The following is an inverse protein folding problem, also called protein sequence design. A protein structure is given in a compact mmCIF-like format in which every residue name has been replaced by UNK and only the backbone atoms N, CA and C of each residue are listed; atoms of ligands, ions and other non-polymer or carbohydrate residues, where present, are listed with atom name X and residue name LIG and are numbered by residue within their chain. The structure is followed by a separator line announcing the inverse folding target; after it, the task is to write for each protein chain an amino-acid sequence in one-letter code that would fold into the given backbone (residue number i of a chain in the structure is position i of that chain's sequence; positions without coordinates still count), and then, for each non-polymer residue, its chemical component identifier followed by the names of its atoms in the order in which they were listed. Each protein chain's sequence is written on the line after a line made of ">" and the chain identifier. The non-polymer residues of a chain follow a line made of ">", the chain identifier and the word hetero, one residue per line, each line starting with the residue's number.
data_IF_604748881053
#
_entry.id   IF_604748881053
#
_cell.length_a   1.000
_cell.length_b   1.000
_cell.length_c   1.000
_cell.angle_alpha   90.00
_cell.angle_beta   90.00
_cell.angle_gamma   90.00
#
_symmetry.space_group_name_H-M   'P 1'
#
loop_
_entity.id
_entity.type
_entity.pdbx_description
1 polymer ?
#
# COMPACT_ATOMS: atom_id res chain seq x y z
N UNK A 1 -2.83 -5.23 -32.69
CA UNK A 1 -1.70 -4.66 -31.88
C UNK A 1 -2.62 -3.99 -30.95
N UNK A 2 -2.40 -3.21 -30.06
CA UNK A 2 -2.79 -2.69 -28.80
C UNK A 2 -3.46 -1.56 -29.49
N UNK A 3 -4.52 -1.03 -28.73
CA UNK A 3 -5.26 0.68 -28.96
C UNK A 3 -4.17 1.40 -28.58
N UNK A 4 -3.59 2.60 -29.41
CA UNK A 4 -2.73 3.72 -29.23
C UNK A 4 -3.32 4.20 -27.56
N UNK A 5 -2.40 5.11 -26.53
CA UNK A 5 -3.00 5.75 -25.43
C UNK A 5 -3.46 7.13 -26.26
N UNK A 6 -4.90 6.91 -26.15
CA UNK A 6 -5.31 8.51 -26.00
C UNK A 6 -4.85 9.37 -25.19
N UNK A 7 -4.21 10.90 -25.30
CA UNK A 7 -3.71 11.82 -24.67
C UNK A 7 -4.02 13.35 -25.18
N UNK A 8 -4.81 13.67 -24.27
CA UNK A 8 -5.08 15.24 -24.19
C UNK A 8 -3.95 16.04 -23.01
N UNK A 9 -3.54 17.06 -24.08
CA UNK A 9 -2.32 17.83 -23.51
C UNK A 9 -3.16 19.29 -23.23
N UNK A 10 -2.66 19.64 -22.18
CA UNK A 10 -3.28 20.78 -21.53
C UNK A 10 -1.89 21.87 -20.45
N UNK A 11 -1.91 23.01 -21.39
CA UNK A 11 -0.95 24.15 -21.03
C UNK A 11 -1.40 25.33 -21.39
N UNK A 12 -1.19 26.59 -20.82
CA UNK A 12 -2.00 27.82 -21.70
C UNK A 12 -0.75 28.38 -22.16
N UNK A 13 0.02 27.63 -22.79
CA UNK A 13 1.30 28.41 -23.37
C UNK A 13 1.39 27.58 -24.54
N UNK A 14 1.08 28.43 -25.62
CA UNK A 14 1.04 27.46 -27.24
C UNK A 14 2.11 26.95 -27.76
N UNK A 15 3.55 27.79 -27.36
CA UNK A 15 4.66 27.05 -27.40
C UNK A 15 5.08 25.76 -27.18
N UNK A 16 4.05 25.04 -25.93
CA UNK A 16 4.37 24.17 -24.81
C UNK A 16 3.65 22.89 -25.29
N UNK A 17 2.03 23.50 -25.91
CA UNK A 17 1.60 22.56 -26.45
C UNK A 17 1.69 21.95 -27.71
N UNK A 18 2.49 22.81 -28.41
CA UNK A 18 3.32 22.08 -29.78
C UNK A 18 4.20 21.65 -29.52
N UNK A 19 5.55 21.68 -28.82
CA UNK A 19 6.41 21.16 -28.18
C UNK A 19 5.98 19.98 -27.62
N UNK A 20 5.14 19.72 -27.01
CA UNK A 20 4.55 17.84 -26.54
C UNK A 20 3.70 17.52 -27.32
N UNK A 21 3.02 17.92 -28.08
CA UNK A 21 2.50 17.37 -29.20
C UNK A 21 3.54 16.81 -30.39
N UNK A 22 4.19 17.99 -30.56
CA UNK A 22 5.43 17.38 -31.16
C UNK A 22 6.08 16.16 -30.65
N UNK A 23 6.22 15.93 -29.80
CA UNK A 23 7.34 14.89 -29.31
C UNK A 23 6.70 13.95 -28.58
N UNK A 24 5.12 13.78 -28.37
CA UNK A 24 4.31 12.30 -28.34
C UNK A 24 4.37 11.81 -30.00
N UNK A 25 3.91 12.65 -30.96
CA UNK A 25 4.04 12.18 -32.39
C UNK A 25 5.17 11.08 -32.93
N UNK A 26 6.26 11.12 -32.41
CA UNK A 26 7.21 10.07 -32.36
C UNK A 26 6.99 9.47 -31.60
N UNK A 27 6.35 8.77 -30.64
CA UNK A 27 5.73 7.38 -30.45
C UNK A 27 4.15 6.60 -30.93
N UNK A 28 4.83 5.24 -31.66
CA UNK A 28 3.54 4.73 -32.13
C UNK A 28 2.64 4.24 -31.24
N UNK A 29 2.57 3.83 -30.37
CA UNK A 29 2.00 3.48 -29.17
C UNK A 29 1.33 4.67 -28.52
N UNK A 30 1.15 5.64 -28.41
CA UNK A 30 0.55 7.12 -27.93
C UNK A 30 -0.08 8.16 -29.43
N UNK A 31 -1.27 8.23 -28.79
CA UNK A 31 -2.28 9.72 -29.89
C UNK A 31 -2.23 10.70 -29.00
N UNK A 32 -1.94 11.97 -29.67
CA UNK A 32 -2.57 12.83 -29.14
C UNK A 32 -3.77 13.66 -29.57
N UNK A 33 -5.38 13.38 -29.03
CA UNK A 33 -6.20 13.08 -29.39
C UNK A 33 -7.14 15.17 -29.38
N UNK A 34 -6.25 15.35 -28.89
CA UNK A 34 -6.28 16.80 -28.61
C UNK A 34 -5.61 18.26 -27.37
N UNK A 35 -5.52 19.63 -27.51
CA UNK A 35 -4.77 19.74 -26.82
C UNK A 35 -5.83 21.00 -26.42
N UNK A 36 -5.60 21.51 -25.01
CA UNK A 36 -6.35 22.87 -24.45
C UNK A 36 -6.39 23.79 -23.48
N UNK A 37 -6.36 25.15 -24.28
CA UNK A 37 -5.17 26.22 -23.64
C UNK A 37 -5.53 26.24 -21.83
N UNK A 38 -6.78 25.68 -21.67
CA UNK A 38 -7.38 26.04 -20.03
C UNK A 38 -8.27 24.87 -19.61
N UNK A 39 -8.08 24.97 -18.19
CA UNK A 39 -8.42 23.72 -17.27
C UNK A 39 -10.22 24.13 -17.72
N UNK A 40 -10.85 25.03 -17.96
CA UNK A 40 -11.97 24.95 -18.40
C UNK A 40 -12.43 24.41 -19.86
N UNK A 41 -11.60 24.19 -20.73
CA UNK A 41 -11.64 23.93 -22.38
C UNK A 41 -11.09 21.98 -22.20
N UNK A 42 -10.17 21.98 -21.16
CA UNK A 42 -9.58 20.74 -21.03
C UNK A 42 -10.42 19.58 -20.65
N UNK A 43 -11.98 20.06 -19.39
CA UNK A 43 -13.16 19.72 -18.95
C UNK A 43 -14.42 19.11 -19.90
N UNK A 44 -14.34 20.32 -20.85
CA UNK A 44 -15.30 19.95 -22.50
C UNK A 44 -14.80 19.42 -23.31
N UNK A 45 -13.39 19.38 -23.93
CA UNK A 45 -12.81 18.22 -24.61
C UNK A 45 -12.52 16.97 -23.96
N UNK A 46 -12.50 16.40 -21.96
CA UNK A 46 -11.89 15.31 -22.16
C UNK A 46 -13.37 14.54 -21.90
N UNK A 47 -14.60 15.29 -21.43
CA UNK A 47 -16.05 14.72 -21.93
C UNK A 47 -16.27 14.17 -23.48
N UNK A 48 -16.03 14.99 -24.19
CA UNK A 48 -16.26 14.99 -25.93
C UNK A 48 -15.21 13.45 -26.18
N UNK A 49 -13.99 13.82 -26.01
CA UNK A 49 -12.66 12.76 -26.58
C UNK A 49 -12.28 11.08 -25.94
N UNK A 50 -12.93 11.77 -24.64
CA UNK A 50 -12.49 10.50 -23.46
C UNK A 50 -10.70 9.97 -23.77
N UNK A 51 -9.62 10.97 -23.54
CA UNK A 51 -8.78 10.71 -23.66
C UNK A 51 -7.93 9.88 -22.43
N UNK A 52 -6.97 9.06 -22.55
CA UNK A 52 -6.87 8.19 -21.35
C UNK A 52 -6.20 8.48 -20.33
N UNK A 53 -5.23 9.65 -21.20
CA UNK A 53 -4.55 10.64 -20.01
C UNK A 53 -4.42 11.82 -20.58
N UNK A 54 -4.22 12.80 -19.55
CA UNK A 54 -4.47 14.16 -19.64
C UNK A 54 -3.48 14.81 -18.80
N UNK A 55 -2.56 14.91 -20.24
CA UNK A 55 -1.40 16.26 -19.36
C UNK A 55 -1.91 17.57 -19.38
N UNK A 56 -1.74 17.71 -17.45
CA UNK A 56 -2.09 18.89 -17.26
C UNK A 56 -1.18 19.76 -16.42
N UNK A 57 -1.02 21.22 -17.08
CA UNK A 57 -0.39 22.28 -16.66
C UNK A 57 -1.11 22.48 -15.52
N UNK A 58 -0.09 23.03 -14.27
CA UNK A 58 -0.94 23.88 -13.03
C UNK A 58 -1.29 25.15 -12.80
N UNK A 59 -0.56 25.75 -13.23
CA UNK A 59 -0.33 27.23 -13.81
C UNK A 59 -1.28 27.97 -14.72
N UNK A 60 -2.76 27.84 -14.97
CA UNK A 60 -3.49 28.54 -16.03
C UNK A 60 -3.94 29.58 -15.66
N UNK A 61 -4.24 30.62 -16.16
CA UNK A 61 -4.67 31.63 -15.82
C UNK A 61 -6.14 32.09 -15.41
N UNK A 62 -6.94 31.10 -16.23
CA UNK A 62 -8.53 30.71 -15.95
C UNK A 62 -9.17 29.68 -14.89
N UNK A 63 -8.55 28.84 -15.11
CA UNK A 63 -8.80 27.55 -13.99
C UNK A 63 -7.22 27.13 -13.44
N UNK A 64 -6.99 27.02 -11.96
CA UNK A 64 -5.67 25.96 -12.07
C UNK A 64 -5.88 24.83 -12.25
N UNK A 65 -4.81 24.03 -12.72
CA UNK A 65 -5.41 22.71 -13.18
C UNK A 65 -5.53 21.57 -11.98
N UNK A 66 -5.05 21.93 -10.59
CA UNK A 66 -5.79 21.48 -9.60
C UNK A 66 -7.24 21.55 -9.53
N UNK A 67 -8.09 22.67 -9.77
CA UNK A 67 -9.23 22.79 -9.65
C UNK A 67 -9.96 21.96 -11.20
N UNK A 68 -9.04 21.67 -12.31
CA UNK A 68 -9.46 21.12 -13.42
C UNK A 68 -9.50 19.61 -13.02
N UNK A 69 -8.17 19.00 -12.21
CA UNK A 69 -8.23 17.73 -12.30
C UNK A 69 -9.34 17.11 -10.78
N UNK A 70 -9.85 18.24 -10.14
CA UNK A 70 -11.21 17.56 -9.13
C UNK A 70 -12.31 17.40 -10.00
N UNK A 71 -12.54 18.70 -11.07
CA UNK A 71 -14.02 18.27 -11.59
C UNK A 71 -13.71 17.53 -12.77
N UNK A 72 -12.46 17.06 -13.38
CA UNK A 72 -12.16 15.99 -14.03
C UNK A 72 -12.77 14.50 -13.44
N UNK A 73 -12.31 14.61 -12.67
CA UNK A 73 -12.72 13.16 -11.66
C UNK A 73 -13.78 12.62 -11.65
N UNK A 74 -14.60 13.50 -11.60
CA UNK A 74 -16.15 13.41 -11.38
C UNK A 74 -16.98 13.56 -12.91
N UNK A 75 -16.44 14.19 -14.00
CA UNK A 75 -17.02 14.25 -14.77
C UNK A 75 -16.56 13.55 -16.17
N UNK A 76 -14.89 13.08 -15.79
CA UNK A 76 -14.81 11.70 -16.87
C UNK A 76 -13.45 11.26 -16.23
N UNK A 77 -14.02 9.90 -15.25
CA UNK A 77 -13.62 9.23 -14.48
C UNK A 77 -12.72 8.37 -14.54
N UNK A 78 -12.69 8.13 -15.96
CA UNK A 78 -11.76 7.43 -17.05
C UNK A 78 -10.62 7.60 -17.94
N UNK A 79 -10.34 8.98 -17.57
CA UNK A 79 -9.71 9.81 -17.82
C UNK A 79 -8.01 9.98 -17.01
N UNK A 80 -7.05 9.20 -16.99
CA UNK A 80 -6.63 9.74 -15.17
C UNK A 80 -4.94 10.98 -15.77
N UNK A 81 -5.34 11.77 -14.77
CA UNK A 81 -4.29 13.35 -14.88
C UNK A 81 -3.04 13.05 -14.58
N UNK A 82 -2.41 13.20 -15.36
CA UNK A 82 -0.69 13.60 -15.05
C UNK A 82 -0.09 15.03 -15.20
N UNK A 83 -0.37 15.31 -13.83
CA UNK A 83 -0.31 17.18 -13.39
C UNK A 83 1.17 17.37 -13.99
N UNK A 84 1.39 18.50 -14.58
CA UNK A 84 3.07 19.40 -15.03
C UNK A 84 3.20 20.38 -14.03
N UNK A 85 4.32 20.62 -13.79
CA UNK A 85 4.48 22.06 -12.92
C UNK A 85 5.85 22.01 -13.34
N UNK A 86 6.19 23.60 -12.69
CA UNK A 86 7.73 24.22 -12.71
C UNK A 86 8.65 24.23 -11.13
N UNK A 87 7.06 23.91 -10.31
CA UNK A 87 7.28 23.78 -8.95
C UNK A 87 7.62 22.92 -8.43
N UNK A 88 8.48 22.14 -7.75
CA UNK A 88 8.67 20.66 -7.33
C UNK A 88 8.55 20.86 -6.06
N UNK A 89 7.79 21.85 -5.46
CA UNK A 89 7.21 21.81 -4.02
C UNK A 89 6.19 20.82 -3.49
N UNK A 90 6.03 20.51 -2.26
CA UNK A 90 5.66 19.42 -1.84
C UNK A 90 3.98 19.45 -1.83
N UNK A 91 3.55 20.60 -1.69
CA UNK A 91 2.56 21.33 -1.31
C UNK A 91 1.42 21.06 -2.64
N UNK A 92 2.69 21.90 -3.40
CA UNK A 92 1.51 21.18 -5.05
C UNK A 92 1.54 19.53 -5.81
N UNK A 93 2.59 19.15 -5.41
CA UNK A 93 2.18 17.42 -5.17
C UNK A 93 1.13 16.94 -4.32
N UNK A 94 0.78 17.31 -3.34
CA UNK A 94 0.42 17.13 -2.37
C UNK A 94 -1.67 17.88 -2.36
N UNK A 95 -1.52 19.03 -3.28
CA UNK A 95 -3.30 19.38 -3.48
C UNK A 95 -3.13 18.50 -5.20
N UNK A 96 -1.97 18.58 -5.40
CA UNK A 96 -2.56 17.64 -6.88
C UNK A 96 -2.95 16.19 -6.82
N UNK A 97 -2.18 15.09 -6.27
CA UNK A 97 -2.81 13.95 -5.43
C UNK A 97 -4.16 14.31 -5.14
N UNK A 98 -4.11 15.08 -4.03
CA UNK A 98 -5.89 15.40 -3.92
C UNK A 98 -6.95 15.51 -4.35
N UNK A 99 -6.43 16.32 -5.61
CA UNK A 99 -7.32 17.18 -6.31
C UNK A 99 -7.74 15.47 -7.21
N UNK A 100 -6.93 14.36 -7.09
CA UNK A 100 -7.01 12.88 -8.21
C UNK A 100 -6.61 12.84 -9.17
N UNK A 101 -4.99 13.81 -9.01
CA UNK A 101 -3.83 13.52 -10.49
C UNK A 101 -3.68 11.63 -9.92
N UNK A 102 -2.71 11.38 -11.00
CA UNK A 102 -2.29 9.95 -10.85
C UNK A 102 -0.90 9.95 -10.81
N UNK A 103 -0.36 10.79 -11.80
CA UNK A 103 1.18 11.27 -11.55
C UNK A 103 1.46 12.90 -11.19
N UNK A 104 2.87 13.11 -10.92
CA UNK A 104 3.26 14.81 -11.14
C UNK A 104 4.67 14.84 -11.76
N UNK A 105 4.80 15.68 -12.95
CA UNK A 105 6.13 15.89 -13.02
C UNK A 105 6.76 17.42 -13.09
N UNK A 106 7.75 17.36 -12.83
CA UNK A 106 8.31 18.36 -12.49
C UNK A 106 9.09 18.88 -13.80
N UNK A 107 8.56 20.04 -14.24
CA UNK A 107 9.43 20.61 -15.73
C UNK A 107 10.69 21.29 -15.54
N UNK A 108 11.72 21.17 -15.64
CA UNK A 108 11.94 20.31 -16.76
C UNK A 108 12.02 18.93 -17.01
N UNK A 109 11.17 18.07 -17.46
CA UNK A 109 11.45 16.57 -17.77
C UNK A 109 11.80 15.99 -19.51
N UNK A 110 12.92 15.24 -18.58
CA UNK A 110 13.42 14.05 -20.48
C UNK A 110 11.52 13.83 -21.34
N UNK A 111 12.08 13.29 -22.02
CA UNK A 111 11.09 12.91 -23.42
C UNK A 111 10.62 11.37 -22.51
N UNK A 112 11.69 10.52 -21.85
CA UNK A 112 11.68 9.27 -21.42
C UNK A 112 10.69 9.24 -20.20
N UNK A 113 10.99 10.33 -19.41
CA UNK A 113 10.29 10.45 -17.80
C UNK A 113 8.66 10.75 -18.96
N UNK A 114 8.21 11.49 -19.46
CA UNK A 114 7.22 11.78 -19.73
C UNK A 114 5.91 10.62 -20.28
N UNK A 115 6.84 10.03 -21.30
CA UNK A 115 6.61 8.42 -22.10
C UNK A 115 6.10 7.39 -21.18
N UNK A 116 7.24 7.54 -19.93
CA UNK A 116 6.82 6.29 -18.71
C UNK A 116 5.74 6.69 -18.19
N UNK A 117 5.43 8.00 -17.59
CA UNK A 117 4.96 7.99 -16.89
C UNK A 117 3.16 7.64 -17.53
N UNK A 118 3.13 8.21 -18.78
CA UNK A 118 1.89 8.20 -19.52
C UNK A 118 1.55 6.80 -19.69
N UNK A 119 2.39 6.35 -20.20
CA UNK A 119 2.47 4.35 -20.60
C UNK A 119 2.09 3.69 -18.69
N UNK A 120 2.75 4.03 -17.93
CA UNK A 120 2.34 3.75 -16.68
C UNK A 120 1.22 3.75 -16.21
N UNK A 121 0.34 5.57 -16.35
CA UNK A 121 -0.93 6.13 -15.48
C UNK A 121 -1.66 5.30 -16.39
N UNK A 122 -1.82 5.04 -17.72
CA UNK A 122 -2.48 4.36 -19.03
C UNK A 122 -2.81 3.00 -18.49
N UNK A 123 -1.66 2.08 -18.17
CA UNK A 123 -1.52 0.72 -17.68
C UNK A 123 -2.62 0.58 -16.75
N UNK A 124 -2.10 1.43 -15.47
CA UNK A 124 -2.97 0.88 -14.28
C UNK A 124 -4.48 1.32 -14.17
N UNK A 125 -4.76 2.17 -14.99
CA UNK A 125 -6.37 2.60 -15.43
C UNK A 125 -6.74 1.56 -16.13
N UNK A 126 -6.52 0.97 -17.13
CA UNK A 126 -6.48 0.08 -18.39
C UNK A 126 -7.01 -1.43 -17.58
N UNK A 127 -5.85 -1.82 -16.45
CA UNK A 127 -6.17 -2.60 -15.48
C UNK A 127 -7.53 -2.77 -14.73
N UNK A 128 -7.70 -1.07 -14.20
CA UNK A 128 -8.70 -1.07 -13.15
C UNK A 128 -10.18 -1.13 -14.20
N UNK A 129 -10.05 -0.72 -15.00
CA UNK A 129 -11.40 -0.20 -16.30
C UNK A 129 -11.41 -2.31 -16.69
N UNK A 130 -10.97 -2.78 -16.78
CA UNK A 130 -10.80 -4.27 -17.72
C UNK A 130 -11.87 -4.81 -15.89
N UNK A 131 -11.11 -4.43 -14.86
CA UNK A 131 -12.00 -4.63 -13.39
C UNK A 131 -13.01 -4.61 -13.72
N UNK A 132 -14.02 -3.15 -14.31
CA UNK A 132 -14.93 -2.94 -14.27
C UNK A 132 -15.87 -3.25 -15.06
N UNK A 133 -15.16 -3.32 -16.15
CA UNK A 133 -15.95 -3.32 -17.78
C UNK A 133 -16.65 -5.16 -18.20
N UNK A 134 -16.41 -5.81 -17.08
CA UNK A 134 -17.10 -6.82 -17.65
C UNK A 134 -18.67 -6.93 -16.59
N UNK A 135 -19.72 -7.23 -17.11
CA UNK A 135 -21.28 -7.23 -16.29
C UNK A 135 -21.31 -8.60 -16.22
N UNK A 136 -20.44 -8.94 -14.70
CA UNK A 136 -20.09 -10.30 -14.01
C UNK A 136 -21.98 -9.63 -13.75
N UNK A 137 -23.44 -10.57 -14.13
CA UNK A 137 -24.31 -10.78 -13.28
C UNK A 137 -23.71 -12.13 -12.47
N UNK A 138 -22.96 -11.46 -11.28
CA UNK A 138 -22.96 -12.87 -10.18
C UNK A 138 -22.07 -11.36 -9.15
N UNK A 139 -22.43 -11.38 -7.95
CA UNK A 139 -22.82 -10.91 -6.77
C UNK A 139 -20.62 -10.23 -6.97
N UNK A 140 -20.65 -9.28 -5.12
CA UNK A 140 -19.35 -8.72 -4.77
C UNK A 140 -18.31 -9.99 -5.19
N UNK A 141 -17.26 -8.75 -6.36
CA UNK A 141 -16.45 -9.69 -6.71
C UNK A 141 -15.47 -10.29 -5.09
N UNK A 142 -15.50 -11.60 -4.84
CA UNK A 142 -14.60 -12.17 -3.77
C UNK A 142 -13.04 -11.58 -4.42
N UNK A 143 -11.97 -10.84 -3.79
CA UNK A 143 -11.26 -10.59 -3.90
C UNK A 143 -10.46 -11.72 -3.85
N UNK A 144 -9.66 -11.68 -4.55
CA UNK A 144 -9.48 -13.24 -5.27
C UNK A 144 -8.48 -14.03 -4.03
N UNK A 145 -8.89 -14.71 -3.09
CA UNK A 145 -8.41 -15.47 -2.17
C UNK A 145 -7.80 -16.74 -2.76
N UNK A 146 -6.29 -15.64 -2.99
CA UNK A 146 -5.46 -16.60 -3.15
C UNK A 146 -5.61 -18.15 -2.17
N UNK A 147 -5.37 -19.48 -2.92
CA UNK A 147 -4.91 -20.66 -1.84
C UNK A 147 -3.62 -20.31 -1.05
N UNK A 148 -3.61 -19.93 0.33
CA UNK A 148 -2.67 -19.68 1.11
C UNK A 148 -3.17 -18.98 2.59
N UNK A 149 -1.87 -18.78 2.93
CA UNK A 149 -2.03 -17.64 4.22
C UNK A 149 -2.31 -16.14 4.26
N UNK A 150 -3.00 -15.58 5.68
CA UNK A 150 -3.38 -14.27 5.04
C UNK A 150 -1.87 -13.58 5.12
N UNK A 151 -2.37 -12.27 4.42
CA UNK A 151 -1.22 -10.90 4.78
C UNK A 151 -1.79 -10.09 5.74
N UNK A 152 -0.78 -9.77 6.62
CA UNK A 152 -1.38 -8.71 7.72
C UNK A 152 -0.42 -7.51 7.62
N UNK A 153 -0.93 -6.43 7.26
CA UNK A 153 -0.09 -5.21 7.04
C UNK A 153 0.27 -4.29 8.70
N UNK A 154 1.02 -3.95 8.59
CA UNK A 154 1.24 -3.02 10.22
C UNK A 154 1.40 -2.18 9.93
N UNK A 155 0.73 -1.08 9.70
CA UNK A 155 0.82 0.21 9.16
C UNK A 155 0.18 1.90 10.36
N UNK A 156 0.98 2.60 9.82
CA UNK A 156 0.88 3.62 10.57
C UNK A 156 1.34 5.11 9.66
N UNK A 157 0.65 5.95 9.64
CA UNK A 157 1.07 7.32 8.95
C UNK A 157 1.60 8.25 9.90
N UNK A 158 2.37 8.10 11.02
CA UNK A 158 2.79 8.33 11.73
C UNK A 158 4.18 7.44 12.53
N UNK A 159 5.47 8.27 12.51
CA UNK A 159 6.33 7.15 12.81
C UNK A 159 6.10 6.98 14.67
N UNK A 160 7.54 6.23 14.89
CA UNK A 160 7.83 6.46 16.52
C UNK A 160 6.60 5.53 17.18
N UNK A 161 5.40 4.99 16.69
CA UNK A 161 4.13 4.77 17.63
C UNK A 161 4.43 2.76 17.43
N UNK A 162 5.21 2.58 17.37
CA UNK A 162 6.06 1.16 18.00
C UNK A 162 5.84 0.07 16.75
N UNK A 163 5.47 0.13 15.78
CA UNK A 163 5.03 -0.55 13.99
C UNK A 163 6.07 -1.76 14.40
N UNK A 164 7.07 -1.69 14.13
CA UNK A 164 7.94 -2.44 14.34
C UNK A 164 8.31 -3.29 15.25
N UNK A 165 8.20 -2.50 16.27
CA UNK A 165 8.10 -3.56 17.73
C UNK A 165 6.95 -4.55 18.27
N UNK A 166 5.73 -4.06 17.49
CA UNK A 166 4.30 -4.37 17.53
C UNK A 166 4.90 -5.82 16.72
N UNK A 167 5.15 -5.47 15.24
CA UNK A 167 5.16 -6.56 13.98
C UNK A 167 6.41 -7.78 14.54
N UNK A 168 7.40 -7.34 15.06
CA UNK A 168 8.53 -8.61 15.64
C UNK A 168 7.66 -9.15 16.42
N UNK A 169 6.96 -8.61 17.27
CA UNK A 169 6.79 -9.82 18.99
C UNK A 169 5.40 -10.43 18.72
N UNK A 170 4.60 -9.65 17.54
CA UNK A 170 3.51 -10.70 17.04
C UNK A 170 3.88 -11.62 16.43
N UNK A 171 4.50 -11.43 15.05
CA UNK A 171 5.35 -12.39 14.57
C UNK A 171 5.79 -13.98 15.26
N UNK A 172 6.82 -13.25 16.21
CA UNK A 172 7.30 -14.28 17.65
C UNK A 172 6.21 -15.00 18.04
N UNK A 173 5.10 -14.21 18.57
CA UNK A 173 4.11 -14.94 19.46
C UNK A 173 3.05 -16.01 19.26
N UNK A 174 3.17 -15.49 16.99
CA UNK A 174 2.10 -16.28 16.48
C UNK A 174 2.75 -17.76 16.24
N UNK A 175 4.04 -17.65 16.02
CA UNK A 175 4.83 -18.85 15.53
C UNK A 175 5.48 -19.65 16.94
N UNK A 176 5.36 -18.81 18.05
CA UNK A 176 5.92 -19.76 19.11
C UNK A 176 4.55 -20.48 20.05
N UNK A 177 3.32 -19.39 20.40
CA UNK A 177 2.03 -19.89 20.99
C UNK A 177 1.16 -20.60 19.89
N UNK A 178 0.97 -20.00 19.35
CA UNK A 178 -0.12 -20.55 18.20
C UNK A 178 0.43 -21.33 17.13
N UNK A 179 1.87 -22.14 17.04
CA UNK A 179 2.27 -22.43 16.24
C UNK A 179 1.82 -22.75 14.53
N UNK A 180 1.46 -20.90 14.25
CA UNK A 180 1.67 -20.74 12.87
C UNK A 180 2.82 -21.00 11.75
N UNK A 181 2.95 -21.29 11.07
CA UNK A 181 4.06 -20.88 9.92
C UNK A 181 4.03 -19.52 9.47
N UNK A 182 4.94 -19.02 10.16
CA UNK A 182 4.84 -17.04 10.35
C UNK A 182 6.39 -16.61 9.78
N UNK A 183 5.96 -15.75 8.30
CA UNK A 183 7.20 -14.96 8.13
C UNK A 183 6.29 -13.54 8.54
N UNK A 184 7.22 -12.63 8.96
CA UNK A 184 7.84 -11.34 9.05
C UNK A 184 8.74 -10.61 7.70
N UNK A 185 8.34 -9.69 6.79
CA UNK A 185 8.57 -9.39 6.10
C UNK A 185 9.06 -7.72 6.23
N UNK A 186 10.07 -7.60 6.56
CA UNK A 186 10.51 -5.94 6.49
C UNK A 186 10.53 -5.21 5.62
N UNK A 187 9.01 -4.23 4.88
CA UNK A 187 8.60 -3.23 4.31
C UNK A 187 9.07 -2.37 4.65
N UNK A 188 10.16 -1.68 5.48
CA UNK A 188 10.68 -0.44 5.60
C UNK A 188 12.28 -0.66 4.80
N UNK A 189 11.90 -0.34 3.12
CA UNK A 189 13.59 -0.92 2.50
C UNK A 189 14.41 -0.06 2.57
N UNK A 190 14.20 1.52 3.08
CA UNK A 190 15.58 1.99 3.11
C UNK A 190 16.21 2.22 4.41
N UNK A 191 15.45 1.74 5.69
CA UNK A 191 15.80 1.94 6.94
C UNK A 191 15.17 0.56 7.78
N UNK A 192 15.32 -0.47 7.44
CA UNK A 192 14.73 -1.58 7.88
C UNK A 192 15.41 -1.77 9.39
N UNK A 193 14.32 -2.10 10.54
CA UNK A 193 15.24 -2.43 11.81
C UNK A 193 14.79 -4.23 12.51
N UNK A 194 13.98 -4.60 11.42
CA UNK A 194 13.47 -5.69 12.23
C UNK A 194 14.77 -6.91 12.46
N UNK A 195 15.53 -6.69 11.63
CA UNK A 195 16.85 -7.39 11.61
C UNK A 195 17.56 -7.51 12.81
N UNK A 196 17.90 -6.19 13.16
CA UNK A 196 18.27 -5.91 14.56
C UNK A 196 17.67 -6.43 15.62
N UNK A 197 16.41 -6.03 15.53
CA UNK A 197 15.05 -6.07 16.84
C UNK A 197 15.53 -7.99 17.10
N UNK A 198 15.86 -8.43 16.08
CA UNK A 198 15.93 -10.26 15.97
C UNK A 198 17.30 -10.43 16.33
N UNK A 199 18.44 -9.65 16.55
CA UNK A 199 19.51 -10.57 16.08
C UNK A 199 20.43 -10.73 15.17
N UNK A 200 19.35 -10.89 14.05
CA UNK A 200 19.88 -11.58 12.46
C UNK A 200 21.35 -10.99 12.12
N UNK A 201 21.68 -11.74 10.96
CA UNK A 201 22.58 -11.40 10.36
C UNK A 201 22.50 -10.19 9.13
N UNK A 202 22.53 -9.11 9.38
CA UNK A 202 22.84 -8.11 8.13
C UNK A 202 23.03 -8.57 7.04
N UNK A 203 24.00 -9.35 6.59
CA UNK A 203 24.87 -10.23 5.63
C UNK A 203 24.23 -11.05 5.12
N UNK A 204 22.85 -11.47 5.36
CA UNK A 204 21.52 -12.86 5.27
C UNK A 204 21.35 -11.86 3.36
N UNK A 205 20.86 -13.03 2.83
CA UNK A 205 19.93 -12.65 2.17
C UNK A 205 18.67 -11.71 1.88
N UNK A 206 18.28 -10.82 1.74
CA UNK A 206 16.82 -9.66 1.78
C UNK A 206 15.96 -9.97 0.80
N UNK A 207 15.40 -9.19 0.39
CA UNK A 207 13.91 -8.54 -0.48
C UNK A 207 15.07 -8.24 -1.67
N UNK A 208 15.77 -7.68 -1.65
CA UNK A 208 16.73 -6.64 -3.12
C UNK A 208 17.36 -7.95 -3.85
N UNK A 209 17.68 -8.96 -2.79
CA UNK A 209 17.95 -10.51 -3.53
C UNK A 209 17.09 -11.14 -4.24
N UNK A 210 15.79 -11.35 -3.80
CA UNK A 210 14.59 -12.17 -4.18
C UNK A 210 14.19 -11.59 -5.12
N UNK A 211 13.86 -9.96 -5.28
CA UNK A 211 13.00 -9.64 -6.33
C UNK A 211 13.77 -10.11 -7.83
N UNK A 212 14.79 -9.87 -8.28
CA UNK A 212 14.88 -10.23 -9.20
C UNK A 212 15.27 -11.35 -9.81
N UNK A 213 15.27 -12.46 -8.65
CA UNK A 213 15.17 -13.92 -9.12
C UNK A 213 13.68 -13.74 -9.03
N UNK A 214 12.27 -13.52 -8.89
CA UNK A 214 10.85 -13.55 -9.04
C UNK A 214 10.89 -12.94 -10.31
N UNK A 215 10.96 -11.69 -10.49
CA UNK A 215 10.79 -11.24 -11.74
C UNK A 215 11.69 -12.09 -13.04
N UNK A 216 12.72 -12.57 -13.30
CA UNK A 216 13.09 -13.82 -13.87
C UNK A 216 12.40 -14.87 -14.34
N UNK A 217 11.76 -15.21 -13.04
CA UNK A 217 11.18 -16.39 -13.21
C UNK A 217 11.75 -17.61 -12.38
N UNK A 218 13.59 -17.00 -12.36
CA UNK A 218 14.25 -18.55 -11.93
C UNK A 218 14.17 -18.91 -10.35
N UNK A 219 13.44 -18.37 -9.22
CA UNK A 219 13.51 -18.47 -8.53
C UNK A 219 13.16 -20.36 -8.35
N UNK A 220 14.18 -21.19 -7.38
CA UNK A 220 13.48 -22.12 -7.26
C UNK A 220 13.09 -22.25 -5.84
N UNK A 221 13.70 -21.56 -4.50
CA UNK A 221 12.98 -21.63 -3.15
C UNK A 221 12.94 -20.27 -2.57
N UNK A 222 11.71 -19.98 -2.43
CA UNK A 222 11.89 -18.73 -0.87
C UNK A 222 12.45 -18.82 0.22
N UNK A 223 12.84 -20.12 0.03
CA UNK A 223 13.31 -20.71 1.75
C UNK A 223 14.86 -20.15 1.93
N UNK A 224 15.72 -19.70 0.33
CA UNK A 224 17.01 -19.40 0.44
C UNK A 224 17.27 -17.77 0.85
N UNK A 225 15.79 -17.32 0.63
CA UNK A 225 15.91 -15.61 1.36
C UNK A 225 15.28 -15.36 2.53
N UNK A 226 14.86 -16.04 3.35
CA UNK A 226 14.02 -16.18 4.66
C UNK A 226 14.92 -16.86 5.25
N UNK A 227 15.49 -16.33 6.97
CA UNK A 227 15.95 -16.71 8.03
C UNK A 227 15.10 -16.98 9.27
N UNK A 228 14.93 -18.05 10.00
CA UNK A 228 14.50 -18.79 10.91
C UNK A 228 15.25 -18.30 12.11
N UNK A 229 14.04 -17.68 12.91
CA UNK A 229 14.27 -16.76 13.88
C UNK A 229 14.46 -17.95 14.89
N UNK A 230 14.84 -17.90 16.03
CA UNK A 230 14.83 -19.22 17.16
C UNK A 230 13.55 -19.07 17.88
N UNK A 231 12.13 -18.72 17.87
CA UNK A 231 10.86 -18.73 18.01
C UNK A 231 10.24 -19.41 17.00
N UNK A 232 10.77 -19.70 16.12
CA UNK A 232 10.05 -20.15 14.72
C UNK A 232 9.36 -19.88 13.50
N UNK A 233 9.70 -18.37 13.81
CA UNK A 233 9.04 -17.08 13.05
C UNK A 233 10.44 -17.13 11.91
N UNK A 234 9.88 -16.31 10.59
CA UNK A 234 10.83 -16.63 9.60
C UNK A 234 11.12 -15.05 9.18
N UNK A 235 11.80 -14.68 8.78
CA UNK A 235 12.07 -13.57 8.52
C UNK A 235 12.66 -12.94 7.00
N UNK A 236 12.18 -12.05 6.57
CA UNK A 236 12.44 -11.63 4.65
C UNK A 236 13.29 -10.14 5.24
N UNK A 237 14.38 -9.97 5.06
CA UNK A 237 14.92 -8.77 5.52
C UNK A 237 14.78 -7.71 4.66
N UNK A 238 14.80 -6.51 5.07
CA UNK A 238 14.92 -5.32 4.52
C UNK A 238 16.53 -5.28 3.37
N UNK A 239 16.74 -4.38 2.59
CA UNK A 239 17.78 -4.28 1.94
C UNK A 239 18.75 -3.72 3.10
N UNK A 240 20.01 -4.50 2.63
CA UNK A 240 21.24 -3.60 3.23
C UNK A 240 21.97 -2.69 3.64
N UNK A 241 21.29 -1.90 2.19
CA UNK A 241 21.34 -0.06 1.82
C UNK A 241 20.20 0.34 1.13
N UNK A 242 20.01 1.73 1.47
CA UNK A 242 19.61 2.36 1.33
C UNK A 242 19.12 1.85 -0.32
N UNK A 243 20.32 2.48 -1.37
CA UNK A 243 20.29 2.39 -2.47
C UNK A 243 19.37 1.31 -3.44
N UNK A 244 19.62 -0.64 -2.19
CA UNK A 244 19.30 -1.04 -3.00
C UNK A 244 17.33 -1.11 -3.11
N UNK A 245 17.09 -0.38 -1.80
CA UNK A 245 16.02 -0.16 -1.84
C UNK A 245 15.01 0.19 -3.49
N UNK A 246 15.89 1.04 -3.88
CA UNK A 246 15.54 1.57 -5.36
C UNK A 246 14.64 0.61 -6.15
N UNK A 247 15.51 -0.49 -6.39
CA UNK A 247 15.19 -2.11 -7.18
C UNK A 247 14.01 -2.80 -6.88
N UNK A 248 13.74 -2.08 -5.67
CA UNK A 248 12.09 -3.16 -5.46
C UNK A 248 10.92 -1.72 -5.88
N UNK A 249 10.12 -2.56 -6.97
CA UNK A 249 9.33 -2.44 -7.50
C UNK A 249 8.11 -2.93 -6.57
N UNK A 250 6.70 -2.05 -6.53
CA UNK A 250 5.61 -2.41 -6.26
C UNK A 250 5.02 -4.00 -6.69
N UNK A 251 5.57 -4.08 -8.27
CA UNK A 251 5.26 -5.45 -8.54
C UNK A 251 6.11 -6.59 -7.91
N UNK A 252 7.12 -6.56 -7.82
CA UNK A 252 8.07 -6.97 -6.99
C UNK A 252 7.48 -7.09 -5.84
N UNK A 253 7.63 -6.41 -4.93
CA UNK A 253 6.95 -6.53 -3.71
C UNK A 253 5.45 -7.50 -3.58
N UNK A 254 4.56 -6.99 -4.88
CA UNK A 254 3.26 -7.95 -5.12
C UNK A 254 3.68 -9.61 -5.13
N UNK A 255 4.37 -9.92 -6.10
CA UNK A 255 5.13 -10.64 -6.24
C UNK A 255 5.42 -11.90 -5.14
N UNK A 256 6.31 -11.09 -3.96
CA UNK A 256 7.06 -11.99 -3.25
C UNK A 256 5.73 -11.94 -2.15
N UNK A 257 4.93 -10.88 -1.73
CA UNK A 257 3.59 -11.25 -1.27
C UNK A 257 3.07 -12.70 -1.20
N UNK A 258 2.63 -12.68 -2.54
CA UNK A 258 2.09 -13.57 -3.08
C UNK A 258 2.93 -14.90 -3.02
N UNK A 259 4.04 -15.15 -2.97
CA UNK A 259 4.84 -16.30 -2.93
C UNK A 259 4.90 -16.53 -1.38
N UNK A 260 5.44 -15.79 -0.62
CA UNK A 260 4.85 -15.93 0.20
C UNK A 260 3.83 -16.42 1.28
N UNK A 261 2.69 -16.11 0.82
CA UNK A 261 1.20 -16.44 0.99
C UNK A 261 0.89 -18.34 0.83
N UNK A 262 1.74 -18.25 -0.31
CA UNK A 262 1.64 -19.68 -0.66
C UNK A 262 2.39 -21.20 0.76
N UNK A 263 3.21 -20.37 1.21
CA UNK A 263 4.26 -21.31 1.89
C UNK A 263 4.04 -21.18 3.69
N UNK A 264 3.18 -20.01 3.80
CA UNK A 264 3.12 -19.25 5.66
C UNK A 264 1.11 -19.23 5.98
N UNK A 265 0.95 -19.72 6.85
CA UNK A 265 -0.69 -18.98 7.62
C UNK A 265 -0.31 -17.83 7.63
N UNK A 266 0.65 -17.13 7.87
CA UNK A 266 0.50 -15.73 8.60
C UNK A 266 1.59 -15.03 7.88
N UNK A 267 1.72 -13.94 6.87
CA UNK A 267 2.65 -12.94 6.38
C UNK A 267 2.69 -11.95 7.05
N UNK A 268 3.60 -11.30 7.86
CA UNK A 268 3.01 -10.00 8.75
C UNK A 268 4.13 -9.25 7.89
N UNK A 269 3.92 -8.18 7.86
CA UNK A 269 4.84 -6.64 7.26
C UNK A 269 4.71 -5.87 7.83
N UNK A 270 5.96 -5.38 8.38
CA UNK A 270 6.16 -3.88 8.93
C UNK A 270 6.59 -3.28 8.24
N UNK A 271 5.13 -2.13 7.81
CA UNK A 271 5.08 -1.23 6.60
C UNK A 271 5.89 0.06 7.06
N UNK A 272 6.47 1.04 6.02
CA UNK A 272 6.84 2.41 6.99
C UNK A 272 5.64 3.29 7.19
N UNK A 273 6.05 4.21 7.34
CA UNK A 273 5.44 5.53 7.58
C UNK A 273 5.01 6.09 6.67
N UNK A 274 5.93 5.81 5.28
CA UNK A 274 5.42 6.88 3.82
C UNK A 274 4.41 6.34 3.29
N UNK A 275 3.59 6.94 2.64
CA UNK A 275 2.74 6.45 1.92
C UNK A 275 2.83 6.63 0.46
N UNK A 276 4.39 5.51 -0.08
CA UNK A 276 4.44 5.38 -1.73
C UNK A 276 3.84 4.25 -2.09
N UNK A 277 4.31 4.38 -3.20
CA UNK A 277 3.40 2.99 -4.17
C UNK A 277 3.79 1.54 -3.46
N UNK A 278 5.00 1.50 -2.99
CA UNK A 278 5.45 -0.05 -2.23
C UNK A 278 4.38 -0.06 -1.06
N UNK A 279 4.51 0.57 -0.39
CA UNK A 279 3.47 1.15 0.82
C UNK A 279 2.11 0.33 0.25
N UNK A 280 2.07 1.26 -0.68
CA UNK A 280 0.50 1.05 -1.25
C UNK A 280 0.14 -0.60 -2.10
N UNK A 281 0.40 -0.98 -2.37
CA UNK A 281 1.04 -2.35 -2.75
C UNK A 281 0.91 -3.54 -1.87
N UNK A 282 1.91 -3.32 -0.56
CA UNK A 282 1.78 -4.25 0.34
C UNK A 282 0.03 -3.99 1.25
N UNK A 283 -0.47 -2.82 1.23
CA UNK A 283 -1.80 -2.31 1.64
C UNK A 283 -2.63 -3.11 1.12
N UNK A 284 -2.58 -2.77 -0.53
CA UNK A 284 -3.49 -3.22 -1.36
C UNK A 284 -3.53 -5.25 -1.22
N UNK A 285 -2.57 -5.34 -1.23
CA UNK A 285 -2.51 -7.23 -1.01
C UNK A 285 -2.29 -7.34 0.37
N UNK A 286 -2.94 -6.61 1.27
CA UNK A 286 -2.85 -7.21 2.72
C UNK A 286 -4.51 -7.58 2.96
N UNK A 287 -4.72 -8.46 3.55
CA UNK A 287 -5.81 -9.07 3.95
C UNK A 287 -6.53 -8.16 5.23
N UNK A 288 -5.65 -7.97 6.03
CA UNK A 288 -6.08 -7.40 6.86
C UNK A 288 -4.50 -6.34 7.70
N UNK A 289 -5.08 -4.71 7.81
CA UNK A 289 -4.31 -3.53 8.18
C UNK A 289 -4.47 -3.52 9.86
N UNK A 290 -3.43 -3.87 10.16
CA UNK A 290 -3.32 -3.31 11.82
C UNK A 290 -3.04 -1.53 11.66
N UNK A 291 -3.53 -0.90 11.68
CA UNK A 291 -3.63 0.65 11.93
C UNK A 291 -2.96 0.78 13.38
N UNK A 292 -1.96 1.24 13.34
CA UNK A 292 -1.20 1.44 15.10
C UNK A 292 -1.32 3.08 15.10
N UNK A 293 -1.88 3.83 16.31
CA UNK A 293 -1.95 4.74 17.02
C UNK A 293 -1.80 5.08 18.32
N UNK A 294 -0.98 6.41 18.52
CA UNK A 294 -1.15 6.83 20.16
C UNK A 294 -1.91 7.59 20.42
N UNK A 295 -1.77 7.76 21.74
CA UNK A 295 -2.76 9.04 22.45
C UNK A 295 -1.88 10.53 22.31
N UNK A 296 -1.93 10.86 21.46
CA UNK A 296 -1.33 11.74 20.50
C UNK A 296 -1.82 12.45 19.63
N UNK A 297 -2.12 13.90 19.28
CA UNK A 297 -2.77 14.96 18.87
C UNK A 297 -2.80 14.63 17.10
N UNK A 298 -1.04 14.18 17.05
CA UNK A 298 -1.28 14.32 15.35
C UNK A 298 -0.64 13.04 15.43
N UNK A 299 -1.01 11.45 15.87
CA UNK A 299 -1.44 10.47 15.87
C UNK A 299 -2.75 10.32 15.21
N UNK A 300 -3.49 10.94 15.96
CA UNK A 300 -5.36 10.76 15.91
C UNK A 300 -5.65 11.42 14.55
N UNK A 301 -4.89 13.38 14.43
CA UNK A 301 -5.16 13.64 13.19
C UNK A 301 -4.71 13.21 11.79
N UNK A 302 -3.24 12.41 11.89
CA UNK A 302 -3.04 11.68 10.98
C UNK A 302 -3.64 10.35 10.74
N UNK A 303 -4.01 9.69 11.44
CA UNK A 303 -4.90 8.40 11.78
C UNK A 303 -6.29 8.86 10.41
N UNK A 304 -7.29 9.88 11.09
CA UNK A 304 -8.20 10.54 10.78
C UNK A 304 -8.15 10.57 9.15
N UNK A 305 -7.10 11.17 8.50
CA UNK A 305 -6.45 11.50 6.77
C UNK A 305 -6.52 9.79 6.52
N UNK A 306 -5.57 9.32 7.18
CA UNK A 306 -5.66 7.86 6.58
C UNK A 306 -6.60 6.83 6.67
N UNK A 307 -8.03 7.16 7.49
CA UNK A 307 -8.80 6.42 6.95
C UNK A 307 -9.69 7.15 5.47
N UNK A 308 -10.08 8.41 5.39
CA UNK A 308 -10.24 8.99 4.64
C UNK A 308 -9.93 8.54 3.29
N UNK A 309 -8.45 9.02 3.03
CA UNK A 309 -7.87 7.76 2.09
C UNK A 309 -8.33 6.51 2.12
N UNK A 310 -8.19 5.53 3.06
CA UNK A 310 -8.47 3.72 3.20
C UNK A 310 -9.94 3.93 2.47
N UNK A 311 -11.00 4.92 2.87
CA UNK A 311 -12.60 4.56 2.49
C UNK A 311 -12.36 5.27 0.97
N UNK A 312 -11.56 5.89 0.62
CA UNK A 312 -11.05 6.20 -1.10
C UNK A 312 -10.74 5.39 -2.10
N UNK A 313 -9.71 4.23 -1.25
CA UNK A 313 -9.29 3.24 -1.96
C UNK A 313 -10.20 2.26 -2.07
N UNK A 314 -11.24 1.91 -1.21
CA UNK A 314 -12.55 1.27 -1.53
C UNK A 314 -12.09 0.27 -0.47
N UNK A 315 -11.18 0.20 0.25
CA UNK A 315 -10.85 -0.91 1.79
C UNK A 315 -11.82 -1.03 2.39
N UNK A 316 -12.36 -1.99 2.85
CA UNK A 316 -14.15 -2.41 3.40
C UNK A 316 -13.10 -2.22 4.63
N UNK A 317 -14.58 -2.30 5.74
CA UNK A 317 -14.17 -1.41 7.00
C UNK A 317 -14.02 -2.43 7.62
N UNK A 318 -13.75 -3.98 7.57
CA UNK A 318 -12.99 -4.66 8.23
C UNK A 318 -11.88 -5.28 7.90
N UNK A 319 -11.22 -4.46 6.87
CA UNK A 319 -9.75 -4.96 6.65
C UNK A 319 -9.11 -3.90 7.09
N UNK A 320 -9.36 -2.45 7.67
CA UNK A 320 -8.60 -1.91 8.39
C UNK A 320 -8.87 -2.02 9.65
N UNK A 321 -7.86 -2.18 10.78
CA UNK A 321 -8.60 -1.99 12.56
C UNK A 321 -7.22 -1.71 13.03
N UNK A 322 -8.24 -0.44 13.87
CA UNK A 322 -6.99 0.47 14.75
C UNK A 322 -6.30 -0.55 16.23
N UNK A 323 -5.35 -0.14 16.34
CA UNK A 323 -4.55 -0.81 17.82
C UNK A 323 -3.81 0.29 18.06
N UNK A 324 -4.59 0.87 19.03
CA UNK A 324 -4.02 1.79 20.46
C UNK A 324 -2.85 1.28 20.94
N UNK A 325 -1.73 1.99 20.65
CA UNK A 325 -0.73 1.40 21.66
C UNK A 325 -0.43 2.41 22.58
N UNK A 326 0.22 1.93 23.26
CA UNK A 326 0.34 2.91 24.73
C UNK A 326 -0.65 3.32 25.25
N UNK A 327 -2.06 2.48 25.42
CA UNK A 327 -3.37 2.45 25.62
C UNK A 327 -3.63 3.08 27.09
N UNK A 328 -2.56 2.93 28.22
CA UNK A 328 -3.04 3.28 29.57
C UNK A 328 -2.02 4.70 29.79
N UNK A 329 -1.30 5.65 28.63
CA UNK A 329 -0.93 6.45 28.97
C UNK A 329 -2.07 8.03 29.63
N UNK A 330 -1.70 8.19 30.56
CA UNK A 330 -2.09 9.28 31.69
C UNK A 330 -2.13 10.93 31.06
N UNK A 331 -1.34 10.82 29.62
CA UNK A 331 -1.29 12.75 29.01
C UNK A 331 -2.42 13.03 28.71
N UNK A 332 -3.47 13.26 29.41
CA UNK A 332 -4.53 13.93 29.09
C UNK A 332 -5.71 13.68 28.00
N UNK A 333 -5.24 12.66 26.85
CA UNK A 333 -6.37 12.35 26.26
C UNK A 333 -6.87 10.78 26.51
N UNK A 334 -8.13 10.81 26.66
CA UNK A 334 -9.11 9.65 26.77
C UNK A 334 -9.18 8.52 25.40
N UNK A 335 -9.49 7.58 25.58
CA UNK A 335 -9.48 6.42 24.53
C UNK A 335 -10.64 7.04 23.99
N UNK A 336 -11.96 7.02 24.61
CA UNK A 336 -13.21 7.91 23.61
C UNK A 336 -13.08 9.25 23.43
N UNK A 337 -12.11 10.32 23.44
CA UNK A 337 -11.97 11.20 22.52
C UNK A 337 -11.29 11.13 21.87
N UNK A 338 -10.48 9.92 21.70
CA UNK A 338 -9.90 9.59 20.28
C UNK A 338 -11.00 8.81 19.67
N UNK A 339 -11.61 7.77 19.74
CA UNK A 339 -12.89 7.53 19.23
C UNK A 339 -13.66 8.10 18.81
N UNK A 340 -13.78 9.30 19.31
CA UNK A 340 -14.83 10.33 19.06
C UNK A 340 -14.33 11.13 17.98
N UNK A 341 -13.15 11.44 17.81
CA UNK A 341 -12.32 12.09 16.79
C UNK A 341 -12.28 11.44 15.68
N UNK A 342 -11.84 10.55 15.29
CA UNK A 342 -11.49 9.42 14.26
C UNK A 342 -12.81 9.12 14.04
N UNK A 343 -14.27 8.55 14.75
CA UNK A 343 -15.38 8.18 14.27
C UNK A 343 -15.46 6.71 13.97
N UNK A 344 -14.41 6.01 14.72
CA UNK A 344 -14.44 4.86 14.58
C UNK A 344 -13.82 4.50 16.07
N UNK A 345 -14.21 2.87 16.28
CA UNK A 345 -14.24 1.97 17.56
C UNK A 345 -12.63 1.90 17.48
N UNK A 346 -11.49 1.86 18.56
CA UNK A 346 -10.32 1.12 18.97
C UNK A 346 -10.57 -0.35 18.83
N UNK A 347 -10.37 -1.28 18.19
CA UNK A 347 -10.37 -2.21 18.10
C UNK A 347 -9.80 -3.60 19.00
N UNK A 348 -8.30 -2.97 18.92
CA UNK A 348 -7.26 -3.78 19.98
C UNK A 348 -6.35 -2.31 20.68
N UNK A 349 -5.88 -2.87 21.95
CA UNK A 349 -4.83 -1.84 23.19
C UNK A 349 -3.94 -2.35 23.57
N UNK A 350 -3.01 -2.04 23.52
CA UNK A 350 -1.34 -2.32 23.60
C UNK A 350 -1.19 -1.69 24.89
N UNK A 351 -0.66 -2.21 25.67
CA UNK A 351 -0.47 -0.97 27.54
C UNK A 351 0.76 -0.75 27.15
N UNK A 352 1.31 0.46 27.97
CA UNK A 352 2.64 1.01 27.41
C UNK A 352 3.78 0.01 28.83
N UNK A 353 4.76 -0.36 28.74
CA UNK A 353 5.86 -1.18 29.62
C UNK A 353 7.28 -0.48 28.68
N UNK A 354 7.29 1.06 28.65
CA UNK A 354 8.33 1.56 28.26
C UNK A 354 9.76 0.81 28.64
N UNK A 355 9.95 0.02 30.07
CA UNK A 355 10.74 -0.56 30.41
C UNK A 355 11.57 -1.86 29.84
N UNK A 356 10.08 -2.70 29.75
CA UNK A 356 10.75 -3.68 29.19
C UNK A 356 10.49 -3.95 27.52
N UNK A 357 10.10 -3.08 26.81
CA UNK A 357 10.35 -2.57 25.75
C UNK A 357 11.73 -1.84 25.03
N UNK A 358 12.10 -1.33 26.05
CA UNK A 358 13.69 -0.51 25.48
C UNK A 358 14.13 -1.56 25.97
N UNK A 359 14.46 -2.53 27.18
CA UNK A 359 15.16 -3.49 27.37
C UNK A 359 15.29 -4.36 26.39
N UNK A 360 14.33 -4.55 25.83
CA UNK A 360 14.86 -5.64 24.23
C UNK A 360 14.75 -4.79 23.74
N UNK A 361 14.50 -4.00 23.30
CA UNK A 361 15.49 -3.30 21.54
C UNK A 361 17.08 -3.18 21.89
N UNK A 362 17.09 -3.06 22.97
CA UNK A 362 18.36 -2.52 23.48
C UNK A 362 19.38 -4.04 23.16
N UNK A 363 18.83 -5.29 23.35
CA UNK A 363 19.38 -6.52 23.45
C UNK A 363 19.01 -7.29 22.03
N UNK A 364 18.47 -6.85 20.96
CA UNK A 364 17.77 -7.41 20.00
C UNK A 364 16.92 -8.47 20.37
N UNK A 365 16.43 -8.40 21.67
CA UNK A 365 15.58 -10.19 21.60
C UNK A 365 14.24 -9.39 21.97
N UNK A 366 13.31 -9.99 21.34
CA UNK A 366 11.79 -9.48 21.29
C UNK A 366 11.28 -9.49 23.06
N UNK A 367 10.41 -8.89 23.09
CA UNK A 367 10.12 -8.60 24.78
C UNK A 367 9.16 -9.75 25.29
N UNK A 368 8.40 -10.20 23.95
CA UNK A 368 7.43 -11.49 24.33
C UNK A 368 8.22 -12.84 24.64
N UNK A 369 9.73 -12.75 24.15
CA UNK A 369 10.52 -14.12 24.46
C UNK A 369 11.18 -13.55 26.19
N UNK A 370 11.59 -12.50 26.53
CA UNK A 370 12.26 -11.96 27.44
C UNK A 370 11.28 -11.79 28.38
N UNK A 371 9.74 -11.35 28.71
CA UNK A 371 9.14 -11.13 29.62
C UNK A 371 7.79 -11.25 28.99
N UNK A 372 7.21 -12.66 28.91
CA UNK A 372 6.29 -13.45 28.73
C UNK A 372 5.34 -13.15 29.52
N UNK A 373 5.51 -13.05 30.54
CA UNK A 373 4.16 -12.74 31.89
C UNK A 373 4.03 -11.29 31.77
N UNK A 374 4.56 -10.46 31.17
CA UNK A 374 4.40 -8.83 30.94
C UNK A 374 2.65 -8.76 30.25
N UNK A 375 2.32 -7.86 30.91
CA UNK A 375 0.71 -7.43 30.34
C UNK A 375 0.88 -7.02 29.20
N UNK A 376 1.83 -6.48 28.46
CA UNK A 376 1.94 -5.76 26.84
C UNK A 376 2.37 -7.09 26.24
N UNK A 377 3.06 -8.07 26.74
CA UNK A 377 3.21 -9.35 25.79
C UNK A 377 2.02 -10.48 26.03
N UNK A 378 1.10 -10.23 27.00
CA UNK A 378 -0.31 -10.80 26.62
C UNK A 378 -0.95 -10.30 26.05
N UNK A 379 -1.49 -8.63 25.81
CA UNK A 379 -1.86 -8.05 24.85
C UNK A 379 -1.05 -8.00 23.51
N UNK A 380 0.10 -8.26 23.39
CA UNK A 380 0.36 -9.09 22.02
C UNK A 380 -0.02 -10.83 21.66
N UNK A 381 0.05 -11.21 22.49
CA UNK A 381 -0.54 -12.60 22.32
C UNK A 381 -1.84 -12.56 22.18
N UNK A 382 -2.59 -11.61 22.79
CA UNK A 382 -4.22 -10.98 22.21
C UNK A 382 -4.54 -10.90 21.08
N UNK A 383 -4.20 -10.36 20.45
CA UNK A 383 -3.78 -9.53 19.02
C UNK A 383 -3.00 -10.31 18.11
N UNK A 384 -2.19 -11.73 18.53
CA UNK A 384 -1.74 -12.41 17.35
C UNK A 384 -3.19 -13.58 17.25
N UNK A 385 -3.61 -14.16 18.51
CA UNK A 385 -4.95 -14.82 18.54
C UNK A 385 -6.09 -14.81 17.64
N UNK A 386 -6.20 -13.09 18.15
CA UNK A 386 -7.66 -12.29 16.75
C UNK A 386 -7.42 -12.51 15.89
N UNK A 387 -6.12 -11.89 15.15
CA UNK A 387 -5.64 -11.84 13.83
C UNK A 387 -5.40 -13.31 13.19
N UNK A 388 -4.76 -14.57 14.07
CA UNK A 388 -4.88 -16.03 13.85
C UNK A 388 -6.46 -16.58 13.21
N UNK A 389 -7.37 -15.86 14.31
CA UNK A 389 -8.91 -16.13 13.87
C UNK A 389 -9.12 -15.67 12.94
N UNK A 390 -9.08 -14.28 12.27
CA UNK A 390 -9.81 -13.94 11.19
C UNK A 390 -9.29 -14.82 10.34
N UNK A 391 -7.49 -15.28 10.00
CA UNK A 391 -6.90 -15.89 8.88
C UNK A 391 -8.08 -16.71 9.19
N UNK A 392 -8.25 -17.81 10.06
CA UNK A 392 -9.12 -19.17 9.73
C UNK A 392 -10.33 -18.77 9.49
N UNK A 393 -11.42 -17.32 9.20
CA UNK A 393 -12.41 -16.97 8.70
C UNK A 393 -12.55 -16.77 7.14
N UNK A 394 -11.17 -16.20 6.97
CA UNK A 394 -11.08 -15.76 5.80
C UNK A 394 -10.76 -17.13 4.86
N UNK A 395 -10.08 -17.87 5.41
CA UNK A 395 -9.56 -19.04 4.65
C UNK A 395 -11.05 -20.08 4.47
N UNK A 396 -12.03 -20.18 5.33
CA UNK A 396 -13.27 -21.00 5.34
C UNK A 396 -14.26 -20.24 4.66
N UNK A 397 -14.01 -19.22 4.45
CA UNK A 397 -15.00 -18.05 3.32
C UNK A 397 -14.71 -18.51 1.97
N UNK A 398 -13.54 -18.66 1.43
CA UNK A 398 -12.66 -18.96 0.25
C UNK A 398 -13.50 -20.45 -0.07
N UNK A 399 -12.70 -21.39 1.36
CA UNK A 399 -13.66 -23.20 0.99
C UNK A 399 -15.14 -23.03 0.36
N UNK A 400 -15.90 -22.25 1.54
CA UNK A 400 -17.26 -22.05 1.77
C UNK A 400 -17.81 -21.72 0.22
N UNK A 401 -17.17 -20.23 -0.39
CA UNK A 401 -17.69 -20.10 -1.81
C UNK A 401 -17.04 -20.88 -3.32
N UNK A 402 -16.12 -21.72 -2.92
CA UNK A 402 -15.49 -22.95 -3.93
C UNK A 402 -16.49 -24.16 -3.96
N UNK A 403 -16.95 -24.49 -2.66
CA UNK A 403 -17.70 -25.69 -2.77
C UNK A 403 -19.00 -25.56 -3.11
N UNK A 404 -19.68 -24.06 -2.97
CA UNK A 404 -20.54 -23.75 -3.61
C UNK A 404 -20.79 -23.76 -4.99
N UNK A 405 -19.60 -23.00 -5.77
CA UNK A 405 -19.47 -23.35 -7.29
C UNK A 405 -19.44 -24.03 -7.83
N UNK A 406 -18.22 -25.57 -6.68
CA UNK A 406 -19.04 -26.51 -7.16
C UNK A 406 -20.34 -27.22 -7.25
N UNK A 407 -21.10 -27.36 -6.11
CA UNK A 407 -22.55 -27.78 -5.96
C UNK A 407 -23.29 -27.06 -7.05
N UNK A 408 -23.31 -25.84 -7.85
CA UNK A 408 -24.26 -25.27 -9.02
C UNK A 408 -23.64 -25.60 -10.37
N UNK A 409 -22.40 -25.70 -10.40
CA UNK A 409 -22.01 -26.56 -11.73
C UNK A 409 -22.32 -28.29 -11.73
N UNK A 410 -22.36 -29.46 -10.87
CA UNK A 410 -23.11 -30.28 -11.16
C UNK A 410 -24.77 -29.98 -10.89
N UNK A 411 -25.24 -28.98 -10.17
CA UNK A 411 -26.77 -28.94 -10.75
C UNK A 411 -27.50 -29.14 -12.04
N UNK A 412 -26.17 -28.44 -13.25
CA UNK A 412 -26.63 -28.54 -14.70
C UNK A 412 -26.40 -29.63 -15.52
N UNK A 413 -26.35 -30.27 -14.84
CA UNK A 413 -25.91 -32.05 -15.83
C UNK A 413 -27.30 -32.60 -15.00
#
# INVERSE_FOLDING_TARGET
>A
MADPIRVLVVDDIPETRDHLTKLLGFETDIEVVGSAASGREAIQMAAKLRPDVVLMDINMPDMDGIAATEQLSQSAPGSAVVMMSVQGEADYLRRSMLAGAREFLVKPFSSDELTASIRQVSSREREKQSRLGVPSATGPAAADSGEGGTIVAIFSPKGGVGRTTVAVNLAVAAASELGKKVVLMDGSFQFGDVGVLLNLNPKSKSIADLVPELEAGELESIETFVITHSSGARVLLAPPSPEMAEMITPAGVKKTLETLRRGHDLVIVDCTAFFNDTTLAILDAADVILTMLSLEITSIKNMRLFLEVADQLGYESGKVRLVLNRADSTLGIRVADVEHSIGRKIDETIVSDGRSVVYALNRGIPFFVSNREAQVSQDILRLAKSVAGDAAAVVNRAEGAKQAQKKSLFAWR
#
